data_IF_811749574661
#
_entry.id   IF_811749574661
#
_cell.length_a   1.000
_cell.length_b   1.000
_cell.length_c   1.000
_cell.angle_alpha   90.00
_cell.angle_beta   90.00
_cell.angle_gamma   90.00
#
_symmetry.space_group_name_H-M   'P 1'
#
loop_
_entity.id
_entity.type
_entity.pdbx_description
1 polymer ?
#
# COMPACT_ATOMS: atom_id res chain seq x y z
N UNK A 1 14.68 -18.13 -17.60
CA UNK A 1 14.46 -16.89 -17.30
C UNK A 1 13.46 -17.04 -15.76
N UNK A 2 11.97 -17.60 -15.88
CA UNK A 2 11.52 -17.39 -14.71
C UNK A 2 12.41 -17.58 -13.33
N UNK A 3 12.98 -18.41 -12.95
CA UNK A 3 14.17 -18.29 -12.04
C UNK A 3 14.98 -17.05 -11.81
N UNK A 4 15.52 -16.50 -12.52
CA UNK A 4 16.33 -15.36 -12.77
C UNK A 4 15.57 -14.27 -12.07
N UNK A 5 13.89 -13.95 -13.06
CA UNK A 5 13.08 -12.81 -12.58
C UNK A 5 12.98 -13.42 -11.34
N UNK A 6 12.48 -14.18 -10.46
CA UNK A 6 12.33 -14.66 -9.01
C UNK A 6 13.19 -14.28 -8.22
N UNK A 7 14.53 -14.77 -8.57
CA UNK A 7 15.48 -14.05 -7.71
C UNK A 7 15.80 -12.71 -7.92
N UNK A 8 15.74 -12.10 -8.62
CA UNK A 8 16.26 -10.47 -8.65
C UNK A 8 14.92 -9.71 -8.07
N UNK A 9 13.51 -10.35 -7.97
CA UNK A 9 12.27 -10.23 -7.48
C UNK A 9 12.93 -9.77 -5.70
N UNK A 10 13.34 -11.42 -5.47
CA UNK A 10 13.73 -11.67 -3.50
C UNK A 10 14.75 -10.51 -3.56
N UNK A 11 15.93 -10.34 -4.21
CA UNK A 11 17.26 -9.38 -4.12
C UNK A 11 16.47 -8.10 -3.94
N UNK A 12 15.16 -7.65 -4.28
CA UNK A 12 14.96 -6.45 -4.49
C UNK A 12 13.92 -6.42 -3.34
N UNK A 13 13.33 -6.87 -2.92
CA UNK A 13 12.67 -7.34 -1.40
C UNK A 13 13.14 -7.28 -0.16
N UNK A 14 14.17 -7.85 -0.23
CA UNK A 14 15.62 -7.90 0.47
C UNK A 14 15.91 -6.50 0.98
N UNK A 15 16.20 -5.45 -0.16
CA UNK A 15 16.88 -4.44 0.25
C UNK A 15 15.61 -3.64 0.41
N UNK A 16 14.56 -3.44 -0.27
CA UNK A 16 13.43 -2.86 0.12
C UNK A 16 13.42 -3.23 2.20
N UNK A 17 13.17 -4.06 2.43
CA UNK A 17 13.19 -4.48 3.63
C UNK A 17 14.10 -3.67 4.55
N UNK A 18 15.29 -3.98 4.02
CA UNK A 18 16.30 -3.61 4.91
C UNK A 18 16.39 -2.03 4.86
N UNK A 19 16.13 -1.41 3.66
CA UNK A 19 15.87 0.41 3.26
C UNK A 19 15.14 0.92 4.47
N UNK A 20 13.65 0.45 4.50
CA UNK A 20 12.55 1.02 5.32
C UNK A 20 12.69 0.77 6.80
N UNK A 21 13.44 -0.26 7.34
CA UNK A 21 13.75 -0.66 8.93
C UNK A 21 15.17 0.35 8.90
N UNK A 22 16.30 1.22 8.08
CA UNK A 22 17.29 1.52 8.19
C UNK A 22 16.89 3.17 8.07
N UNK A 23 16.05 3.53 7.45
CA UNK A 23 15.93 5.01 7.56
C UNK A 23 14.83 5.40 8.43
N UNK A 24 14.37 4.37 9.05
CA UNK A 24 13.62 4.33 10.90
C UNK A 24 14.79 4.48 11.71
N UNK A 25 15.21 3.66 12.11
CA UNK A 25 16.44 3.42 12.61
C UNK A 25 17.55 4.78 12.33
N UNK A 26 17.77 4.94 11.43
CA UNK A 26 18.27 6.43 11.53
C UNK A 26 17.94 7.20 11.47
N UNK A 27 16.59 7.81 11.61
CA UNK A 27 16.12 8.71 11.70
C UNK A 27 15.81 9.06 13.49
N UNK A 28 16.03 7.85 14.50
CA UNK A 28 15.61 7.93 15.49
C UNK A 28 16.43 7.45 16.44
N UNK A 29 18.06 7.12 15.76
CA UNK A 29 18.94 6.47 16.55
C UNK A 29 20.17 7.30 16.11
N UNK A 30 20.31 7.54 15.23
CA UNK A 30 21.81 7.71 14.03
C UNK A 30 21.65 9.47 14.21
N UNK A 31 20.38 10.14 13.38
CA UNK A 31 20.33 11.33 13.32
C UNK A 31 20.47 12.31 14.53
N UNK A 32 21.22 13.26 14.65
CA UNK A 32 21.09 14.13 15.67
C UNK A 32 19.60 14.99 15.46
N UNK A 33 18.97 14.95 17.20
CA UNK A 33 18.06 15.28 17.61
C UNK A 33 17.96 16.08 18.79
N UNK A 34 18.18 17.48 18.54
CA UNK A 34 18.46 18.78 19.86
C UNK A 34 16.98 18.36 20.78
N UNK A 35 16.05 17.98 20.84
CA UNK A 35 15.05 17.58 21.63
C UNK A 35 14.93 16.32 22.36
N UNK A 36 15.61 15.22 21.88
CA UNK A 36 15.90 13.82 22.03
C UNK A 36 14.49 12.92 21.88
N UNK A 37 13.76 13.80 21.40
CA UNK A 37 12.42 12.83 20.97
C UNK A 37 12.24 12.02 19.69
N UNK A 38 11.95 10.34 19.81
CA UNK A 38 12.23 9.90 18.67
C UNK A 38 11.07 10.68 17.67
N UNK A 39 11.21 10.62 16.40
CA UNK A 39 10.67 10.56 15.67
C UNK A 39 9.18 9.46 15.28
N UNK A 40 10.00 8.23 15.95
CA UNK A 40 8.56 7.15 15.24
C UNK A 40 8.96 6.73 13.85
N UNK A 41 7.96 5.68 13.50
CA UNK A 41 7.87 4.71 12.55
C UNK A 41 7.43 3.62 12.45
N UNK A 42 7.07 3.28 11.44
CA UNK A 42 5.94 1.39 11.74
C UNK A 42 6.86 0.65 11.23
N UNK A 43 8.26 -0.02 11.37
CA UNK A 43 8.69 -1.48 11.44
C UNK A 43 8.11 -2.26 11.00
N UNK A 44 7.22 -2.70 11.34
CA UNK A 44 6.47 -3.94 11.22
C UNK A 44 4.97 -3.89 10.09
N UNK A 45 4.75 -2.34 9.97
CA UNK A 45 4.16 -2.12 9.02
C UNK A 45 4.83 -1.97 7.35
N UNK A 46 5.90 -1.82 7.54
CA UNK A 46 6.62 -1.46 6.15
C UNK A 46 6.87 -3.09 5.92
N UNK A 47 7.42 -3.87 7.05
CA UNK A 47 7.42 -5.12 7.01
C UNK A 47 6.57 -6.20 6.29
N UNK A 48 5.01 -5.92 7.00
CA UNK A 48 4.14 -6.77 6.31
C UNK A 48 3.96 -6.56 4.56
N UNK A 49 4.12 -5.52 4.59
CA UNK A 49 3.44 -4.53 3.28
C UNK A 49 5.07 -5.45 1.81
N UNK A 50 6.31 -5.60 2.47
CA UNK A 50 7.50 -5.41 1.50
C UNK A 50 6.67 -6.26 0.39
N UNK A 51 6.50 -7.64 0.41
CA UNK A 51 6.16 -9.01 -0.49
C UNK A 51 5.30 -8.02 -1.20
N UNK A 52 3.92 -7.15 -0.77
CA UNK A 52 3.21 -7.02 -1.55
C UNK A 52 3.30 -5.77 -2.11
N UNK A 53 4.13 -4.71 -2.15
CA UNK A 53 5.06 -3.48 -2.72
C UNK A 53 5.87 -3.98 -3.67
N UNK A 54 7.01 -4.91 -3.49
CA UNK A 54 7.33 -5.46 -4.33
C UNK A 54 7.00 -6.43 -5.31
N UNK A 55 5.58 -7.38 -5.24
CA UNK A 55 5.02 -7.79 -6.72
C UNK A 55 4.45 -6.49 -7.10
N UNK A 56 3.54 -5.47 -6.52
CA UNK A 56 2.83 -4.73 -7.25
C UNK A 56 3.71 -3.92 -7.80
N UNK A 57 5.07 -3.05 -7.83
CA UNK A 57 5.45 -2.09 -8.21
C UNK A 57 6.61 -2.84 -9.33
N UNK A 58 7.00 -4.05 -9.38
CA UNK A 58 7.78 -4.44 -10.14
C UNK A 58 7.23 -5.64 -11.11
N UNK A 59 5.65 -5.59 -10.83
CA UNK A 59 6.03 -6.67 -11.89
C UNK A 59 4.33 -6.56 -12.28
N UNK A 60 2.81 -5.88 -11.31
CA UNK A 60 1.88 -5.63 -11.70
C UNK A 60 1.56 -4.60 -12.08
N UNK A 61 2.15 -3.53 -11.68
CA UNK A 61 1.43 -2.13 -11.89
C UNK A 61 1.40 -1.43 -13.55
N UNK A 62 0.72 -1.12 -14.31
CA UNK A 62 1.31 -0.75 -15.32
C UNK A 62 1.00 1.17 -15.61
N UNK A 63 1.51 1.81 -16.25
CA UNK A 63 1.79 3.13 -16.39
C UNK A 63 0.42 3.97 -15.81
N UNK A 64 -0.36 3.39 -16.54
CA UNK A 64 -1.85 4.41 -16.37
C UNK A 64 -2.29 3.76 -15.15
N UNK A 65 -1.85 2.86 -14.09
CA UNK A 65 -2.45 2.43 -12.63
C UNK A 65 -2.23 3.99 -11.72
N UNK A 66 -3.00 3.88 -10.90
CA UNK A 66 -2.29 5.08 -9.91
C UNK A 66 -2.76 4.39 -8.07
N UNK A 67 -1.85 4.34 -7.63
CA UNK A 67 -1.75 3.41 -6.07
C UNK A 67 -1.94 4.93 -4.92
N UNK A 68 -2.97 4.65 -3.70
CA UNK A 68 -2.95 5.35 -2.64
C UNK A 68 -2.33 4.56 -1.58
N UNK A 69 -1.15 4.99 -1.40
CA UNK A 69 -0.03 3.76 -0.64
C UNK A 69 -0.62 3.79 0.85
N UNK A 70 -0.84 2.66 1.94
CA UNK A 70 -1.46 3.12 3.04
C UNK A 70 -0.26 3.95 3.94
N UNK A 71 -0.97 4.52 4.75
CA UNK A 71 0.02 5.69 5.10
C UNK A 71 1.51 4.81 6.43
N UNK A 72 0.92 4.08 7.19
CA UNK A 72 1.89 3.75 7.89
C UNK A 72 3.46 2.85 6.88
N UNK A 73 3.34 2.28 5.97
CA UNK A 73 3.73 1.73 4.77
C UNK A 73 4.60 2.68 3.93
N UNK A 74 4.70 4.08 4.24
CA UNK A 74 5.33 5.30 3.87
C UNK A 74 6.99 4.60 3.77
N UNK A 75 7.66 4.28 4.67
CA UNK A 75 9.06 4.09 4.69
C UNK A 75 9.31 3.23 3.59
N UNK A 76 8.68 2.09 3.76
CA UNK A 76 8.72 1.17 2.18
C UNK A 76 8.37 1.27 1.11
N UNK A 77 7.40 2.67 0.85
CA UNK A 77 7.10 3.09 -0.38
C UNK A 77 7.89 3.91 -0.76
N UNK A 78 8.81 4.95 0.23
CA UNK A 78 9.62 6.02 -0.01
C UNK A 78 10.98 5.11 -0.33
N UNK A 79 11.30 3.49 0.21
CA UNK A 79 12.88 3.07 -0.18
C UNK A 79 12.89 2.47 -1.76
N UNK A 80 11.24 2.09 -1.97
CA UNK A 80 11.19 1.94 -3.10
C UNK A 80 11.69 3.24 -4.16
N UNK A 81 10.90 4.35 -4.02
CA UNK A 81 11.35 5.25 -4.95
C UNK A 81 12.63 5.46 -4.76
N UNK A 82 13.37 5.45 -3.87
CA UNK A 82 14.80 5.32 -4.16
C UNK A 82 15.59 4.44 -4.62
N UNK A 83 14.98 3.14 -4.97
CA UNK A 83 15.59 2.14 -5.37
C UNK A 83 15.51 2.34 -7.05
N UNK A 84 13.94 3.15 -7.18
CA UNK A 84 13.98 2.91 -8.55
C UNK A 84 14.31 4.84 -9.29
N UNK A 85 15.23 5.55 -8.06
CA UNK A 85 15.82 6.51 -8.17
C UNK A 85 15.05 8.01 -8.81
N UNK A 86 14.08 7.96 -7.94
CA UNK A 86 13.04 9.12 -8.10
C UNK A 86 13.36 9.86 -6.47
N UNK A 87 14.10 9.44 -5.54
CA UNK A 87 14.54 9.89 -4.61
C UNK A 87 15.52 9.76 -4.08
N UNK A 88 16.83 10.91 -3.44
CA UNK A 88 18.29 10.57 -3.57
C UNK A 88 18.37 9.67 -2.15
N UNK A 89 19.63 9.98 -1.49
CA UNK A 89 20.00 9.27 -0.63
C UNK A 89 19.34 10.17 0.85
N UNK A 90 19.94 11.37 0.39
CA UNK A 90 19.73 12.46 1.30
C UNK A 90 18.57 12.80 1.84
N UNK A 91 17.50 12.55 1.06
CA UNK A 91 15.90 13.12 1.38
C UNK A 91 15.47 11.63 2.27
N UNK A 92 16.00 10.12 2.39
CA UNK A 92 15.13 8.76 3.13
C UNK A 92 16.10 9.09 4.29
N UNK A 93 17.54 10.12 4.40
CA UNK A 93 18.22 10.13 5.81
C UNK A 93 17.87 11.33 6.20
N UNK A 94 16.83 11.98 6.02
CA UNK A 94 15.82 12.86 6.48
C UNK A 94 14.35 12.75 6.73
N UNK A 95 14.26 11.49 6.77
CA UNK A 95 13.02 10.87 7.29
C UNK A 95 12.58 11.51 8.14
N UNK A 96 10.83 11.87 7.81
CA UNK A 96 10.33 12.56 8.87
C UNK A 96 11.12 13.88 9.44
N UNK A 97 12.01 14.55 8.48
CA UNK A 97 12.66 15.39 8.62
C UNK A 97 12.53 16.65 7.70
N UNK A 98 12.83 18.15 8.11
CA UNK A 98 12.37 19.16 7.47
C UNK A 98 13.23 18.72 6.16
N UNK A 99 12.64 19.09 4.54
CA UNK A 99 13.49 18.84 3.25
C UNK A 99 13.33 17.34 3.31
N UNK A 100 13.28 16.22 3.96
CA UNK A 100 13.34 15.00 3.34
C UNK A 100 11.73 14.44 3.54
N UNK A 101 11.99 12.73 2.91
CA UNK A 101 10.58 12.34 3.07
C UNK A 101 9.56 12.49 3.65
N UNK A 102 8.35 12.54 3.97
CA UNK A 102 7.21 13.08 4.58
C UNK A 102 6.66 11.34 5.32
N UNK A 103 6.57 11.44 6.66
CA UNK A 103 5.55 10.50 7.43
C UNK A 103 4.92 9.58 6.82
N UNK A 104 3.85 10.39 5.88
CA UNK A 104 3.09 9.91 4.79
C UNK A 104 2.95 10.50 3.37
N UNK A 105 3.00 8.89 2.45
CA UNK A 105 3.01 9.85 0.87
C UNK A 105 2.21 11.03 0.39
N UNK A 106 3.13 12.41 0.52
CA UNK A 106 2.17 13.58 -0.43
C UNK A 106 2.31 14.13 -1.47
N UNK A 107 1.61 13.90 -2.14
CA UNK A 107 1.39 14.44 -3.95
C UNK A 107 2.47 16.30 -3.71
N UNK A 108 2.31 16.56 -2.84
CA UNK A 108 2.30 18.13 -2.99
C UNK A 108 3.68 18.63 -1.57
N UNK A 109 4.22 17.56 -1.01
CA UNK A 109 5.09 17.95 0.39
C UNK A 109 6.23 16.95 -0.53
N UNK A 110 6.60 15.76 -1.33
CA UNK A 110 7.09 14.67 -1.40
C UNK A 110 7.42 14.70 -2.79
N UNK A 111 9.07 14.71 -3.01
CA UNK A 111 9.79 14.57 -4.46
C UNK A 111 9.23 13.13 -5.38
N UNK A 112 9.17 12.64 -4.25
CA UNK A 112 8.88 10.96 -4.98
C UNK A 112 7.42 11.31 -5.96
N UNK A 113 7.20 10.12 -6.93
CA UNK A 113 6.32 9.79 -7.83
C UNK A 113 4.87 9.14 -6.51
N UNK A 114 4.09 10.07 -5.75
CA UNK A 114 3.02 10.06 -4.51
C UNK A 114 1.97 9.93 -6.14
N UNK A 115 1.19 9.54 -6.40
CA UNK A 115 -0.28 9.56 -6.91
C UNK A 115 -1.37 10.05 -6.50
N UNK A 116 -1.70 9.50 -5.07
CA UNK A 116 -2.53 9.97 -4.03
C UNK A 116 -1.63 10.21 -2.39
N UNK A 117 -1.94 11.70 -1.77
CA UNK A 117 -1.57 12.07 -0.99
C UNK A 117 -2.78 10.56 0.49
N UNK A 118 -1.78 10.37 1.18
CA UNK A 118 -2.57 9.69 2.46
C UNK A 118 -2.05 10.16 3.52
N UNK A 119 -2.99 10.16 4.34
CA UNK A 119 -2.32 10.60 5.98
C UNK A 119 -3.57 10.41 6.77
N UNK A 120 -4.61 10.64 6.69
CA UNK A 120 -6.06 10.25 7.32
C UNK A 120 -6.52 8.78 6.93
N UNK A 121 -6.30 7.76 8.13
CA UNK A 121 -6.68 6.51 7.78
C UNK A 121 -7.95 6.47 6.93
N UNK A 122 -8.11 5.37 6.32
CA UNK A 122 -9.40 5.51 4.80
C UNK A 122 -9.53 6.08 3.82
N UNK A 123 -8.87 7.22 4.35
CA UNK A 123 -9.10 8.47 3.06
C UNK A 123 -8.49 8.02 1.86
N UNK A 124 -7.00 6.80 1.62
CA UNK A 124 -6.65 7.17 0.65
C UNK A 124 -7.44 5.88 -0.05
N UNK A 125 -8.14 5.15 0.78
CA UNK A 125 -9.26 4.05 -0.15
C UNK A 125 -10.35 4.96 -0.33
N UNK A 126 -10.76 5.77 0.06
CA UNK A 126 -12.06 7.06 -0.16
C UNK A 126 -12.11 7.10 -1.79
N UNK A 127 -10.43 7.77 -1.56
CA UNK A 127 -9.69 9.03 -2.99
C UNK A 127 -9.89 7.56 -4.05
N UNK A 128 -9.43 6.69 -3.85
CA UNK A 128 -9.56 5.52 -4.99
C UNK A 128 -10.43 5.42 -5.82
N UNK A 129 -11.59 4.99 -4.74
CA UNK A 129 -13.23 5.11 -5.54
C UNK A 129 -13.41 6.15 -6.15
N UNK A 130 -13.34 7.48 -5.72
CA UNK A 130 -13.92 8.31 -6.38
C UNK A 130 -12.95 8.59 -7.40
N UNK A 131 -11.79 8.80 -7.58
CA UNK A 131 -10.91 8.47 -8.32
C UNK A 131 -11.38 7.93 -9.98
N UNK A 132 -11.65 6.34 -9.70
CA UNK A 132 -12.23 5.69 -10.46
C UNK A 132 -13.17 5.77 -10.90
N UNK A 133 -14.43 6.48 -10.51
CA UNK A 133 -15.85 7.50 -10.59
C UNK A 133 -15.21 8.55 -12.00
N UNK A 134 -14.22 9.19 -11.30
CA UNK A 134 -13.95 10.85 -12.14
C UNK A 134 -13.09 10.13 -13.40
N UNK A 135 -12.41 8.65 -13.69
CA UNK A 135 -12.26 8.20 -14.65
C UNK A 135 -12.76 7.62 -15.43
N UNK A 136 -14.00 6.95 -15.05
CA UNK A 136 -15.19 6.33 -15.85
C UNK A 136 -15.93 7.58 -16.59
N UNK A 137 -16.28 8.14 -15.87
CA UNK A 137 -16.64 9.62 -16.35
C UNK A 137 -16.10 10.25 -17.16
N UNK A 138 -14.60 10.69 -17.28
CA UNK A 138 -13.86 11.05 -18.47
C UNK A 138 -14.00 10.51 -19.37
N UNK A 139 -13.94 8.48 -19.64
CA UNK A 139 -13.65 8.14 -20.29
C UNK A 139 -15.21 8.16 -21.29
N UNK A 140 -16.22 8.01 -20.48
CA UNK A 140 -17.39 8.50 -21.57
C UNK A 140 -17.70 9.31 -21.81
N UNK A 141 -16.79 10.68 -21.84
CA UNK A 141 -16.92 11.95 -22.85
C UNK A 141 -15.97 11.92 -24.61
N UNK A 142 -16.51 12.45 -24.99
CA UNK A 142 -15.78 12.52 -26.52
C UNK A 142 -13.74 12.94 -25.83
N UNK A 143 -14.08 13.87 -25.31
CA UNK A 143 -12.72 14.54 -24.91
C UNK A 143 -11.65 13.43 -24.52
N UNK A 144 -12.16 11.85 -23.49
CA UNK A 144 -11.84 10.86 -23.21
C UNK A 144 -11.28 9.88 -23.93
N UNK A 145 -11.64 10.16 -25.23
CA UNK A 145 -11.34 8.88 -25.80
C UNK A 145 -9.79 8.12 -25.87
N UNK A 146 -8.74 9.21 -26.22
CA UNK A 146 -7.18 9.14 -25.81
C UNK A 146 -6.73 8.61 -24.58
N UNK A 147 -7.74 8.37 -23.71
CA UNK A 147 -7.40 8.09 -21.93
C UNK A 147 -7.04 6.50 -22.08
N UNK A 148 -5.92 6.14 -21.70
CA UNK A 148 -6.15 4.91 -21.17
C UNK A 148 -6.72 4.79 -20.04
N UNK A 149 -7.41 3.57 -19.80
CA UNK A 149 -7.87 3.19 -18.75
C UNK A 149 -6.77 2.80 -17.57
N UNK A 150 -6.66 3.48 -15.98
CA UNK A 150 -5.99 2.46 -15.56
C UNK A 150 -6.76 2.02 -14.04
N UNK A 151 -6.20 1.02 -13.46
CA UNK A 151 -6.70 0.99 -12.05
C UNK A 151 -6.47 2.36 -10.80
N UNK A 152 -7.46 2.08 -10.30
CA UNK A 152 -7.39 2.99 -8.90
C UNK A 152 -7.26 2.26 -7.92
N UNK A 153 -6.07 2.21 -7.07
CA UNK A 153 -5.40 0.88 -6.17
C UNK A 153 -4.97 1.31 -4.82
N UNK A 154 -6.18 0.80 -3.69
CA UNK A 154 -5.44 1.39 -2.81
C UNK A 154 -5.28 0.27 -1.54
N UNK A 155 -3.97 0.59 -1.13
CA UNK A 155 -3.30 -0.67 -0.20
C UNK A 155 -3.52 0.03 1.26
N UNK A 156 -4.65 -0.78 1.95
CA UNK A 156 -4.91 -0.28 3.17
C UNK A 156 -4.67 -1.21 4.26
N UNK A 157 -4.18 -0.88 5.65
CA UNK A 157 -4.75 -1.57 6.74
C UNK A 157 -5.73 -2.59 7.07
N UNK A 158 -6.13 -3.46 7.90
CA UNK A 158 -7.19 -4.16 8.45
C UNK A 158 -8.00 -3.32 9.56
N UNK A 159 -7.08 -2.54 9.90
CA UNK A 159 -7.25 -1.45 10.84
C UNK A 159 -8.06 -0.13 10.33
N UNK A 160 -7.85 -0.13 9.50
CA UNK A 160 -8.37 0.86 8.12
C UNK A 160 -9.86 0.51 8.34
N UNK A 161 -10.46 -0.88 8.49
CA UNK A 161 -11.57 -1.16 8.57
C UNK A 161 -12.83 -0.51 9.50
N UNK A 162 -12.10 -0.42 10.21
CA UNK A 162 -12.93 0.47 11.51
C UNK A 162 -13.66 1.78 11.03
N UNK A 163 -13.09 2.63 9.91
CA UNK A 163 -13.43 3.93 9.33
C UNK A 163 -14.70 3.50 8.42
N UNK A 164 -15.78 4.39 9.03
CA UNK A 164 -16.83 4.65 8.25
C UNK A 164 -16.94 5.33 6.79
N UNK A 165 -16.00 6.01 6.34
CA UNK A 165 -15.83 5.98 5.10
C UNK A 165 -15.77 4.75 4.29
N UNK A 166 -14.84 3.92 4.80
CA UNK A 166 -14.71 2.68 3.37
C UNK A 166 -15.86 2.11 3.25
N UNK A 167 -17.03 1.98 4.13
CA UNK A 167 -18.42 1.37 4.00
C UNK A 167 -19.51 2.10 3.16
N UNK A 168 -18.90 3.12 3.23
CA UNK A 168 -19.67 4.52 2.57
C UNK A 168 -19.29 4.50 1.12
N UNK A 169 -18.21 3.99 0.53
CA UNK A 169 -17.41 4.41 -0.35
C UNK A 169 -17.39 2.47 -0.96
N UNK A 170 -17.90 1.55 -0.10
CA UNK A 170 -18.16 0.07 -0.80
C UNK A 170 -19.63 0.46 -1.13
N UNK A 171 -20.13 0.66 -1.02
CA UNK A 171 -22.03 1.41 -1.19
C UNK A 171 -21.82 2.35 -2.70
N UNK A 172 -20.98 3.06 -2.10
CA UNK A 172 -20.87 3.65 -3.50
C UNK A 172 -20.54 3.17 -5.18
N UNK A 173 -19.14 2.25 -5.22
CA UNK A 173 -18.42 1.26 -5.90
C UNK A 173 -19.52 0.61 -6.22
N UNK A 174 -20.72 0.42 -5.45
CA UNK A 174 -21.65 -0.96 -5.94
C UNK A 174 -22.66 0.16 -6.68
N UNK A 175 -23.01 1.12 -6.02
CA UNK A 175 -23.95 2.60 -6.73
C UNK A 175 -23.79 2.46 -8.57
N UNK A 176 -22.44 2.70 -8.43
CA UNK A 176 -21.86 3.02 -9.80
C UNK A 176 -20.92 2.06 -10.56
N UNK A 177 -21.37 1.06 -9.87
CA UNK A 177 -20.81 -0.51 -10.98
C UNK A 177 -18.90 0.11 -10.87
N UNK A 178 -18.59 0.38 -10.27
CA UNK A 178 -16.56 0.39 -10.30
C UNK A 178 -16.17 -0.93 -10.55
N UNK A 179 -15.33 -0.86 -11.57
CA UNK A 179 -14.84 -1.74 -12.68
C UNK A 179 -13.63 -1.67 -11.98
N UNK A 180 -12.60 -0.71 -12.01
CA UNK A 180 -11.10 -0.43 -12.03
C UNK A 180 -10.65 0.23 -10.45
N UNK A 181 -11.39 -0.76 -9.19
CA UNK A 181 -10.78 -0.31 -7.84
C UNK A 181 -10.71 -1.22 -7.59
N UNK A 182 -9.45 -1.04 -6.67
CA UNK A 182 -8.50 -2.24 -6.65
C UNK A 182 -8.65 -2.08 -5.07
N UNK A 183 -8.79 -2.84 -3.94
CA UNK A 183 -8.35 -3.14 -2.57
C UNK A 183 -7.88 -3.72 -1.82
N UNK A 184 -6.31 -3.85 -1.54
CA UNK A 184 -5.41 -4.45 -1.23
C UNK A 184 -5.17 -4.54 0.07
N UNK A 185 -5.92 -5.45 1.35
CA UNK A 185 -5.38 -5.26 2.60
C UNK A 185 -4.55 -6.34 3.04
N UNK A 186 -3.76 -5.37 3.37
CA UNK A 186 -3.03 -5.69 4.90
C UNK A 186 -3.65 -6.24 5.40
N UNK A 187 -4.01 -7.50 5.93
CA UNK A 187 -4.56 -7.85 7.19
C UNK A 187 -3.13 -8.76 8.22
N UNK A 188 -2.75 -7.48 8.43
CA UNK A 188 -1.37 -8.70 9.40
C UNK A 188 -2.05 -8.32 11.30
N UNK A 189 -3.29 -8.05 11.61
CA UNK A 189 -3.70 -8.20 12.95
C UNK A 189 -3.49 -7.02 13.19
N UNK A 190 -2.77 -5.82 13.50
CA UNK A 190 -2.60 -4.78 14.54
C UNK A 190 -3.73 -3.36 14.12
N UNK A 191 -3.83 -3.34 15.50
CA UNK A 191 -4.63 -2.14 15.52
C UNK A 191 -4.57 -1.27 16.49
N UNK A 192 -4.69 -0.05 17.05
CA UNK A 192 -4.35 1.48 17.82
C UNK A 192 -4.33 0.02 19.50
N UNK A 193 -5.79 -0.53 19.47
CA UNK A 193 -5.81 -1.15 20.55
C UNK A 193 -5.61 -2.35 21.09
N UNK A 194 -4.63 -3.11 20.30
CA UNK A 194 -4.27 -4.23 20.25
C UNK A 194 -4.55 -5.43 18.84
N UNK A 195 -4.47 -6.43 19.30
CA UNK A 195 -4.57 -7.65 17.97
C UNK A 195 -5.96 -8.15 17.85
N UNK A 196 -6.17 -7.49 16.63
CA UNK A 196 -7.73 -7.90 15.96
C UNK A 196 -7.76 -9.44 16.18
N UNK A 197 -9.00 -9.47 16.73
CA UNK A 197 -9.79 -10.78 16.69
C UNK A 197 -10.03 -11.58 15.90
N UNK A 198 -10.00 -12.84 15.55
CA UNK A 198 -9.95 -13.95 14.96
C UNK A 198 -11.41 -13.53 14.17
N UNK A 199 -11.59 -14.20 12.92
CA UNK A 199 -12.62 -14.41 12.19
C UNK A 199 -13.54 -12.53 11.35
N UNK A 200 -12.97 -12.00 11.51
CA UNK A 200 -12.50 -9.92 11.20
C UNK A 200 -12.37 -10.16 9.74
N UNK A 201 -11.68 -11.00 9.16
CA UNK A 201 -11.93 -10.99 7.33
C UNK A 201 -12.57 -12.12 7.14
N UNK A 202 -13.37 -12.98 7.67
CA UNK A 202 -14.40 -13.74 7.34
C UNK A 202 -15.77 -12.59 7.15
N UNK A 203 -16.01 -11.86 8.29
CA UNK A 203 -16.85 -10.89 8.65
C UNK A 203 -16.69 -9.92 7.26
N UNK A 204 -15.51 -9.33 6.62
CA UNK A 204 -14.73 -8.23 6.32
C UNK A 204 -15.45 -9.08 4.74
N UNK A 205 -14.84 -10.25 4.39
CA UNK A 205 -15.12 -10.86 3.16
C UNK A 205 -16.66 -10.83 2.76
N UNK A 206 -17.79 -11.18 3.79
CA UNK A 206 -19.08 -11.15 3.12
C UNK A 206 -19.68 -9.75 3.38
N UNK A 207 -19.15 -8.82 3.77
CA UNK A 207 -18.87 -7.81 4.00
C UNK A 207 -18.84 -7.20 2.35
N UNK A 208 -18.01 -7.45 1.93
CA UNK A 208 -17.43 -6.88 0.12
C UNK A 208 -18.60 -7.30 -0.87
N UNK A 209 -19.10 -8.80 -0.24
CA UNK A 209 -19.62 -9.88 -1.21
C UNK A 209 -21.14 -9.25 -1.41
N UNK A 210 -21.73 -8.77 -0.03
CA UNK A 210 -22.83 -7.72 0.10
C UNK A 210 -23.06 -6.69 -0.60
N UNK A 211 -21.73 -5.80 -1.13
CA UNK A 211 -22.14 -4.81 -1.57
C UNK A 211 -21.75 -5.49 -3.06
N UNK A 212 -21.58 -6.39 -3.70
CA UNK A 212 -21.10 -6.89 -5.23
C UNK A 212 -19.23 -6.85 -5.49
N UNK A 213 -18.68 -6.73 -4.59
CA UNK A 213 -17.05 -6.69 -4.72
C UNK A 213 -16.77 -8.41 -4.68
N UNK A 214 -15.73 -8.41 -5.88
CA UNK A 214 -15.21 -9.86 -6.14
C UNK A 214 -13.61 -9.45 -4.67
N UNK A 215 -13.87 -10.70 -3.66
CA UNK A 215 -12.66 -11.38 -3.05
C UNK A 215 -11.73 -12.23 -3.36
N UNK A 216 -10.82 -11.64 -3.31
CA UNK A 216 -9.43 -12.75 -3.32
C UNK A 216 -9.02 -12.87 -2.25
N UNK A 217 -8.63 -14.10 -1.85
CA UNK A 217 -7.69 -14.34 -0.48
C UNK A 217 -6.26 -14.67 -0.98
N UNK A 218 -5.34 -14.03 -0.69
CA UNK A 218 -3.81 -14.19 -0.79
C UNK A 218 -3.04 -14.92 0.29
N UNK A 219 -3.29 -15.80 0.82
CA UNK A 219 -2.32 -16.48 1.99
C UNK A 219 -1.73 -17.82 1.71
N UNK A 220 -0.39 -17.64 1.69
CA UNK A 220 0.55 -18.61 1.27
C UNK A 220 0.77 -18.75 0.27
N UNK A 221 1.88 -18.80 -0.53
CA UNK A 221 2.42 -19.42 -1.91
C UNK A 221 2.23 -20.91 -2.15
N UNK A 222 1.98 -21.33 -3.15
CA UNK A 222 1.95 -22.46 -3.55
C UNK A 222 2.90 -23.38 -2.96
N UNK A 223 4.09 -23.42 -3.01
CA UNK A 223 5.51 -23.74 -1.87
C UNK A 223 4.59 -24.07 -0.52
N UNK A 224 4.53 -23.26 -0.22
CA UNK A 224 3.72 -23.58 1.35
C UNK A 224 2.73 -24.20 2.06
N UNK A 225 1.93 -24.00 0.58
CA UNK A 225 0.98 -25.24 0.88
C UNK A 225 1.04 -26.48 0.37
N UNK A 226 1.58 -26.76 -0.40
CA UNK A 226 2.42 -28.33 -0.72
C UNK A 226 3.38 -28.39 0.48
N UNK A 227 3.86 -27.75 1.38
CA UNK A 227 4.64 -28.05 2.46
C UNK A 227 3.43 -28.57 3.49
N UNK A 228 2.61 -27.38 3.71
CA UNK A 228 1.59 -27.81 4.71
C UNK A 228 1.08 -29.22 4.31
N UNK A 229 0.77 -29.83 3.50
CA UNK A 229 0.16 -30.81 2.82
C UNK A 229 0.68 -31.87 3.29
N UNK A 230 2.04 -31.93 2.93
CA UNK A 230 3.00 -32.72 3.34
C UNK A 230 3.34 -33.42 5.17
N UNK A 231 3.19 -31.99 5.52
CA UNK A 231 3.59 -32.51 7.10
C UNK A 231 2.00 -32.82 7.75
N UNK A 232 0.92 -32.71 7.22
CA UNK A 232 -0.36 -33.57 7.73
C UNK A 232 -0.07 -34.91 7.75
N UNK A 233 0.92 -35.59 7.10
CA UNK A 233 1.14 -37.00 6.85
C UNK A 233 2.11 -37.44 7.26
#
# INVERSE_FOLDING_TARGET
HFLLRRQRQMCIRDRLLWLSHWMIHHANNVRENDDGIKVGGHQASSASMVSLITALYFAVLRPEDRVAVKPHASPIFHAMQYLVGNVDLERIQQFRGFGGVQSYPSRTKDVDDVDFSTGSVGLGVAITSFASLIQDYVLAKPWGRDVAPGRMIALMGDAELDEGNIYECLQEGWKHDLQNCWWIIDYNRQSLDGIIHEGLWERAEKTFQAFGWDFVRVKYGGLQRAAFALSLI
#
